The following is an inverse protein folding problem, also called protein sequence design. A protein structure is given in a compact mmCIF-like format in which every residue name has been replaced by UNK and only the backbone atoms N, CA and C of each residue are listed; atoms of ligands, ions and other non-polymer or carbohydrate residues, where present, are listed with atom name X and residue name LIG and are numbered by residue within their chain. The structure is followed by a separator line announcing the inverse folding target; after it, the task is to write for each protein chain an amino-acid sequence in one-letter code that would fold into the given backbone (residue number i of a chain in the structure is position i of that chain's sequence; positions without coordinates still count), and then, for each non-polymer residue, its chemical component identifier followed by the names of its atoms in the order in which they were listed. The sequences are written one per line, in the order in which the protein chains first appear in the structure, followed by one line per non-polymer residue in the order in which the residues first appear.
data_IF_102953011317
#
_entry.id   IF_102953011317
#
_cell.length_a   1.000
_cell.length_b   1.000
_cell.length_c   1.000
_cell.angle_alpha   90.00
_cell.angle_beta   90.00
_cell.angle_gamma   90.00
#
_symmetry.space_group_name_H-M   'P 1'
#
loop_
_entity.id
_entity.type
_entity.pdbx_description
1 polymer ?
#
# COMPACT_ATOMS: atom_id res chain seq x y z
N UNK A 1 -27.14 -2.62 -3.65
CA UNK A 1 -26.13 -2.03 -2.52
C UNK A 1 -25.86 -0.57 -2.93
N UNK A 2 -25.73 -0.05 -1.82
CA UNK A 2 -24.77 1.27 -1.72
C UNK A 2 -23.92 1.55 -0.67
N UNK A 3 -22.72 1.28 -1.34
CA UNK A 3 -21.70 1.61 -0.88
C UNK A 3 -20.74 3.03 -1.30
N UNK A 4 -20.37 3.42 0.36
CA UNK A 4 -19.71 4.89 0.22
C UNK A 4 -18.05 4.77 0.08
N UNK A 5 -17.53 5.13 -0.33
CA UNK A 5 -16.19 5.07 -0.62
C UNK A 5 -15.47 6.06 0.05
N UNK A 6 -14.55 5.97 1.15
CA UNK A 6 -13.78 7.61 2.26
C UNK A 6 -12.40 6.99 1.68
N UNK A 7 -11.95 8.38 1.09
CA UNK A 7 -10.04 8.26 1.29
C UNK A 7 -9.92 9.57 1.23
N UNK A 8 -8.34 9.59 1.75
CA UNK A 8 -8.19 11.63 1.92
C UNK A 8 -7.84 12.03 0.80
N UNK A 9 -7.60 11.35 -0.55
CA UNK A 9 -7.42 11.61 -1.84
C UNK A 9 -8.46 11.56 -2.93
N UNK A 10 -9.14 12.27 -4.25
CA UNK A 10 -9.58 11.53 -4.83
C UNK A 10 -9.41 11.47 -6.48
N UNK A 11 -7.96 11.17 -6.35
CA UNK A 11 -7.51 11.25 -7.47
C UNK A 11 -6.01 10.04 -6.99
N UNK A 12 -5.44 9.47 -8.62
CA UNK A 12 -4.12 8.81 -8.87
C UNK A 12 -3.12 9.29 -8.35
N UNK A 13 -2.51 9.09 -6.86
CA UNK A 13 -1.56 9.21 -6.16
C UNK A 13 -0.11 8.34 -6.02
N UNK A 14 -0.61 6.83 -5.65
CA UNK A 14 -0.09 5.57 -5.42
C UNK A 14 -1.05 4.68 -5.56
N UNK A 15 -0.36 3.41 -4.93
CA UNK A 15 -1.12 2.21 -5.06
C UNK A 15 -2.65 1.92 -4.21
N UNK A 16 -2.33 2.34 -3.05
CA UNK A 16 -3.56 2.64 -2.50
C UNK A 16 -5.26 3.26 -3.05
N UNK A 17 -4.54 4.41 -3.81
CA UNK A 17 -5.71 5.28 -4.59
C UNK A 17 -5.91 4.45 -5.86
N UNK A 18 -4.77 3.68 -6.82
CA UNK A 18 -5.08 2.20 -7.57
C UNK A 18 -6.02 1.34 -7.05
N UNK A 19 -5.73 0.54 -5.51
CA UNK A 19 -7.00 -0.18 -4.85
C UNK A 19 -8.12 0.49 -4.94
N UNK A 20 -8.33 1.47 -4.53
CA UNK A 20 -9.46 2.35 -4.16
C UNK A 20 -10.51 2.64 -5.56
N UNK A 21 -9.61 3.10 -6.68
CA UNK A 21 -10.55 3.37 -8.27
C UNK A 21 -10.86 2.17 -8.47
N UNK A 22 -10.09 1.40 -8.61
CA UNK A 22 -10.23 -0.41 -8.93
C UNK A 22 -11.49 -0.82 -8.34
N UNK A 23 -11.87 -0.87 -6.81
CA UNK A 23 -12.96 -1.38 -6.25
C UNK A 23 -14.06 -0.41 -6.74
N UNK A 24 -13.99 0.80 -6.43
CA UNK A 24 -14.95 1.74 -7.03
C UNK A 24 -15.80 1.39 -8.36
N UNK A 25 -14.97 0.87 -8.99
CA UNK A 25 -15.19 0.62 -10.66
C UNK A 25 -16.23 -0.76 -10.60
N UNK A 26 -15.01 -1.68 -10.02
CA UNK A 26 -15.83 -3.25 -9.88
C UNK A 26 -17.01 -2.92 -8.95
N UNK A 27 -17.42 -2.44 -8.23
CA UNK A 27 -18.54 -2.37 -7.15
C UNK A 27 -19.68 -1.72 -8.20
N UNK A 28 -19.30 -0.75 -9.29
CA UNK A 28 -20.04 -0.24 -10.35
C UNK A 28 -20.61 -0.98 -10.89
N UNK A 29 -19.50 -1.77 -11.66
CA UNK A 29 -20.00 -2.65 -12.43
C UNK A 29 -21.01 -3.92 -12.26
N UNK A 30 -20.85 -4.78 -10.79
CA UNK A 30 -21.64 -5.37 -10.23
C UNK A 30 -23.12 -4.44 -9.86
N UNK A 31 -23.19 -3.56 -10.96
CA UNK A 31 -24.74 -2.79 -10.51
C UNK A 31 -25.22 -2.13 -9.12
N UNK A 32 -24.19 -1.66 -8.63
CA UNK A 32 -24.23 -1.32 -7.47
C UNK A 32 -24.14 0.08 -7.65
N UNK A 33 -24.77 0.99 -6.37
CA UNK A 33 -24.32 2.30 -6.12
C UNK A 33 -23.29 2.85 -5.67
N UNK A 34 -22.38 3.52 -6.28
CA UNK A 34 -21.03 4.41 -5.53
C UNK A 34 -20.97 5.93 -5.49
N UNK A 35 -20.51 5.96 -3.97
CA UNK A 35 -20.31 7.05 -3.53
C UNK A 35 -19.65 7.64 -2.82
N UNK A 36 -18.42 9.24 -3.25
CA UNK A 36 -17.47 9.34 -3.14
C UNK A 36 -17.38 10.30 -1.63
N UNK A 37 -16.42 9.98 -0.73
CA UNK A 37 -16.09 10.55 0.38
C UNK A 37 -14.60 11.20 0.38
N UNK A 38 -13.88 12.18 0.01
CA UNK A 38 -12.90 12.61 0.45
C UNK A 38 -12.47 14.12 0.85
N UNK A 39 -11.13 14.63 1.07
CA UNK A 39 -10.88 16.02 0.80
C UNK A 39 -10.74 16.67 -0.26
N UNK A 40 -11.41 17.99 0.07
CA UNK A 40 -11.36 19.15 -1.06
C UNK A 40 -9.63 18.95 -1.56
N UNK A 41 -9.16 19.04 -2.89
CA UNK A 41 -7.87 19.11 -3.57
C UNK A 41 -8.18 19.26 -4.89
N UNK A 42 -7.20 19.94 -5.62
CA UNK A 42 -7.14 20.80 -6.81
C UNK A 42 -7.28 19.99 -8.31
N UNK A 43 -6.55 18.83 -7.72
CA UNK A 43 -6.34 17.31 -8.40
C UNK A 43 -7.72 16.22 -8.26
N UNK A 44 -8.44 16.50 -7.89
CA UNK A 44 -9.50 15.59 -7.37
C UNK A 44 -10.59 15.43 -8.85
N UNK A 45 -10.41 14.29 -9.08
CA UNK A 45 -11.65 13.54 -9.61
C UNK A 45 -13.11 14.41 -9.65
N UNK A 46 -13.64 14.74 -10.80
CA UNK A 46 -15.09 15.44 -10.73
C UNK A 46 -16.06 13.76 -10.29
N UNK A 47 -16.94 14.73 -9.29
CA UNK A 47 -17.69 13.57 -8.41
C UNK A 47 -18.97 14.59 -7.90
N UNK A 48 -20.17 14.25 -8.25
CA UNK A 48 -21.61 14.31 -7.70
C UNK A 48 -21.32 15.01 -6.42
N UNK A 49 -20.48 14.25 -5.47
CA UNK A 49 -20.68 14.25 -3.69
C UNK A 49 -19.55 15.65 -3.38
N UNK A 50 -18.55 16.12 -4.28
CA UNK A 50 -17.62 16.79 -4.10
C UNK A 50 -17.86 18.34 -2.82
N UNK A 51 -19.41 18.33 -3.23
CA UNK A 51 -20.16 19.77 -1.84
C UNK A 51 -19.78 19.07 -0.81
N UNK A 52 -19.73 17.89 -0.22
CA UNK A 52 -19.41 17.43 0.90
C UNK A 52 -18.17 17.08 1.47
N UNK A 53 -17.20 17.49 0.74
CA UNK A 53 -15.91 17.13 0.77
C UNK A 53 -15.49 17.99 2.00
N UNK A 54 -14.75 17.70 2.75
CA UNK A 54 -14.03 18.69 4.50
C UNK A 54 -12.87 19.12 3.49
N UNK A 55 -12.50 20.34 4.22
CA UNK A 55 -11.68 21.51 3.28
C UNK A 55 -10.29 20.75 4.09
N UNK A 56 -9.09 20.34 2.46
CA UNK A 56 -7.77 20.15 2.88
C UNK A 56 -6.92 21.10 3.73
N UNK A 57 -6.39 20.26 4.49
CA UNK A 57 -5.15 20.70 5.84
C UNK A 57 -3.78 20.18 4.87
N UNK A 58 -3.34 21.60 4.77
CA UNK A 58 -1.69 21.54 4.36
C UNK A 58 -1.23 21.44 6.22
N UNK A 59 -0.46 20.65 6.12
CA UNK A 59 0.86 20.19 7.20
C UNK A 59 1.69 20.91 6.62
N UNK A 60 2.35 21.16 5.54
CA UNK A 60 3.54 21.35 5.14
C UNK A 60 4.09 22.93 5.38
N UNK A 61 3.08 23.86 5.19
CA UNK A 61 3.09 25.14 5.32
C UNK A 61 3.66 25.81 6.28
N UNK A 62 4.10 26.82 7.01
CA UNK A 62 4.51 27.42 8.44
C UNK A 62 3.21 28.39 8.79
N UNK A 63 2.58 28.23 9.85
CA UNK A 63 1.61 28.41 10.59
C UNK A 63 2.47 29.03 11.63
N UNK A 64 1.49 30.25 12.46
CA UNK A 64 1.59 30.50 13.53
C UNK A 64 1.07 29.44 14.84
N UNK A 65 2.05 30.31 15.99
CA UNK A 65 1.60 29.17 17.05
C UNK A 65 0.67 28.37 17.02
N UNK A 66 -0.63 29.44 17.47
CA UNK A 66 -2.41 29.57 17.63
C UNK A 66 -2.72 28.24 16.55
N UNK A 67 -2.16 28.92 14.72
CA UNK A 67 -2.56 27.70 13.84
C UNK A 67 -2.02 26.47 14.06
N UNK A 68 -1.01 26.31 14.57
CA UNK A 68 -0.25 25.16 14.83
C UNK A 68 -0.72 24.45 15.95
N UNK A 69 -1.51 24.95 16.87
CA UNK A 69 -2.39 24.26 17.95
C UNK A 69 -3.70 23.45 17.17
N UNK A 70 -3.97 24.36 16.77
CA UNK A 70 -5.47 24.00 15.75
C UNK A 70 -5.12 22.86 14.96
N UNK A 71 -4.14 23.34 13.96
CA UNK A 71 -3.61 21.74 12.92
C UNK A 71 -3.69 20.64 13.80
N UNK A 72 -2.72 20.71 14.80
CA UNK A 72 -2.48 19.78 16.28
C UNK A 72 -4.16 19.10 16.28
N UNK A 73 -4.35 20.05 16.53
CA UNK A 73 -6.11 19.02 16.97
C UNK A 73 -6.85 18.47 16.20
N UNK A 74 -7.07 19.01 14.77
CA UNK A 74 -7.24 18.97 13.82
C UNK A 74 -6.93 17.71 13.43
N UNK A 75 -5.61 17.36 13.32
CA UNK A 75 -4.81 16.26 12.84
C UNK A 75 -5.61 14.87 13.79
N UNK A 76 -5.25 15.51 14.85
CA UNK A 76 -5.85 14.15 15.84
C UNK A 76 -7.40 13.92 15.58
N UNK A 77 -8.22 14.88 15.42
CA UNK A 77 -9.57 14.49 15.17
C UNK A 77 -10.42 15.62 14.12
N UNK A 78 -10.82 15.50 13.47
CA UNK A 78 -11.50 16.31 12.24
C UNK A 78 -12.95 16.12 12.58
N UNK A 79 -13.29 17.05 13.01
CA UNK A 79 -14.79 17.70 13.64
C UNK A 79 -15.72 17.65 11.82
N UNK A 80 -14.90 18.60 11.25
CA UNK A 80 -15.68 18.99 10.00
C UNK A 80 -15.65 17.61 9.19
N UNK A 81 -14.82 16.83 8.99
CA UNK A 81 -14.64 15.82 8.24
C UNK A 81 -15.85 14.63 8.82
N UNK A 82 -16.09 14.84 10.20
CA UNK A 82 -17.55 14.22 11.06
C UNK A 82 -18.84 14.59 10.52
N UNK A 83 -18.72 15.70 10.73
CA UNK A 83 -20.29 16.72 10.16
C UNK A 83 -20.54 16.48 8.73
N UNK A 84 -19.57 16.67 7.89
CA UNK A 84 -19.63 16.16 6.46
C UNK A 84 -19.77 14.86 6.17
N UNK A 85 -19.09 13.94 6.57
CA UNK A 85 -19.72 12.30 6.62
C UNK A 85 -21.65 12.58 6.91
N UNK A 86 -21.63 12.63 8.54
CA UNK A 86 -22.71 12.76 8.89
C UNK A 86 -23.63 13.18 7.53
N UNK A 87 -23.44 14.41 6.88
CA UNK A 87 -24.10 15.10 6.16
C UNK A 87 -24.88 14.50 4.67
N UNK A 88 -23.95 13.76 4.25
CA UNK A 88 -23.74 12.83 3.21
C UNK A 88 -24.35 11.61 3.55
N UNK A 89 -24.02 11.00 4.51
CA UNK A 89 -24.48 9.59 5.11
C UNK A 89 -26.75 9.50 5.40
N UNK A 90 -26.85 11.09 5.21
CA UNK A 90 -27.99 10.94 5.76
C UNK A 90 -28.68 11.40 4.53
N UNK A 91 -28.11 12.47 3.69
CA UNK A 91 -28.77 12.51 2.27
C UNK A 91 -28.76 11.29 1.46
N UNK A 92 -27.36 10.60 1.35
CA UNK A 92 -27.23 9.35 0.56
C UNK A 92 -28.15 7.72 1.08
N UNK A 93 -27.52 7.63 2.32
CA UNK A 93 -28.31 6.57 2.81
C UNK A 93 -27.25 5.21 2.28
N UNK A 94 -26.66 5.12 2.13
CA UNK A 94 -25.46 4.14 2.15
C UNK A 94 -25.59 3.04 2.95
N UNK A 95 -25.37 1.47 2.66
CA UNK A 95 -25.78 0.19 3.47
C UNK A 95 -23.83 0.66 3.89
N UNK A 96 -22.43 0.57 2.83
CA UNK A 96 -21.75 0.54 3.86
C UNK A 96 -21.01 1.48 3.89
N UNK A 97 -20.05 1.77 4.19
CA UNK A 97 -18.98 2.92 4.33
C UNK A 97 -17.64 1.71 4.27
N UNK A 98 -17.04 2.22 3.40
CA UNK A 98 -16.04 1.58 3.25
C UNK A 98 -14.69 2.53 3.35
N UNK A 99 -14.01 2.14 4.05
CA UNK A 99 -12.92 3.66 4.47
C UNK A 99 -11.20 3.14 3.65
N UNK A 100 -10.67 3.95 2.87
CA UNK A 100 -9.10 3.34 2.92
C UNK A 100 -8.49 4.42 3.69
N UNK A 101 -7.26 5.39 2.79
CA UNK A 101 -6.56 5.75 3.87
C UNK A 101 -6.94 7.48 4.33
N UNK A 102 -7.79 7.34 5.72
CA UNK A 102 -8.44 8.47 6.26
C UNK A 102 -7.40 9.50 6.99
N UNK A 103 -6.49 8.59 7.64
CA UNK A 103 -5.74 9.23 8.59
C UNK A 103 -5.65 10.70 8.36
N UNK A 104 -5.17 11.39 9.63
CA UNK A 104 -4.68 12.96 9.34
C UNK A 104 -5.50 13.35 8.87
N UNK A 105 -5.96 13.99 7.80
CA UNK A 105 -7.04 14.60 6.82
C UNK A 105 -8.51 14.60 7.47
N UNK A 106 -9.26 13.06 6.97
CA UNK A 106 -10.63 12.80 7.76
C UNK A 106 -10.53 12.22 8.98
N UNK A 107 -9.60 11.88 9.27
CA UNK A 107 -9.19 10.77 10.97
C UNK A 107 -10.10 9.83 11.10
N UNK A 108 -10.03 8.79 11.91
CA UNK A 108 -10.31 7.45 12.60
C UNK A 108 -12.24 8.12 13.19
N UNK A 109 -12.51 9.57 13.44
CA UNK A 109 -13.40 9.41 14.17
C UNK A 109 -14.51 9.45 13.22
N UNK A 110 -14.62 9.51 11.56
CA UNK A 110 -15.63 9.10 11.33
C UNK A 110 -15.69 7.71 10.94
N UNK A 111 -14.62 6.68 10.97
CA UNK A 111 -15.68 5.41 11.82
C UNK A 111 -17.18 5.45 12.38
N UNK A 112 -16.64 6.21 13.52
CA UNK A 112 -17.62 5.93 14.65
C UNK A 112 -19.08 7.07 13.84
N UNK A 113 -18.58 7.91 12.97
CA UNK A 113 -19.88 8.50 12.36
C UNK A 113 -20.91 7.94 11.71
N UNK A 114 -19.90 6.69 10.76
CA UNK A 114 -20.66 5.82 10.18
C UNK A 114 -22.00 4.66 10.88
N UNK A 115 -20.77 4.44 12.08
CA UNK A 115 -21.36 3.34 12.50
C UNK A 115 -22.87 3.68 13.53
N UNK A 116 -22.82 4.93 13.78
CA UNK A 116 -23.78 5.74 14.56
C UNK A 116 -24.82 6.22 13.78
N UNK A 117 -24.62 6.26 12.71
CA UNK A 117 -25.70 6.00 11.55
C UNK A 117 -26.39 4.89 11.13
N UNK A 118 -25.84 3.98 11.12
CA UNK A 118 -26.53 2.57 11.17
C UNK A 118 -25.66 1.77 10.10
N UNK A 119 -24.63 2.26 9.21
CA UNK A 119 -24.27 1.88 8.01
C UNK A 119 -23.26 0.54 8.69
N UNK A 120 -22.98 -0.17 7.78
CA UNK A 120 -21.82 -1.34 8.10
C UNK A 120 -20.12 -0.34 7.99
N UNK A 121 -19.56 -1.09 8.38
CA UNK A 121 -18.19 -0.37 8.21
C UNK A 121 -17.22 -1.34 7.97
N UNK A 122 -16.23 -1.17 6.53
CA UNK A 122 -15.13 -1.72 6.34
C UNK A 122 -14.22 -0.85 6.40
N UNK A 123 -12.72 -1.76 6.46
CA UNK A 123 -11.68 -0.56 6.22
C UNK A 123 -10.57 -1.54 5.96
N UNK A 124 -9.86 -1.17 4.36
CA UNK A 124 -8.64 -1.83 3.96
C UNK A 124 -7.37 -1.02 4.31
N UNK A 125 -6.83 -1.94 5.37
CA UNK A 125 -5.18 -1.13 5.59
C UNK A 125 -4.45 -1.77 4.34
N UNK A 126 -4.10 -0.10 3.97
CA UNK A 126 -2.86 -0.31 2.30
C UNK A 126 -1.57 -0.06 3.67
N UNK A 127 -1.18 0.30 4.90
CA UNK A 127 -0.56 0.48 5.34
C UNK A 127 -0.43 0.12 6.84
N UNK A 128 0.79 0.38 7.64
CA UNK A 128 0.99 -0.20 9.36
C UNK A 128 -0.09 1.32 9.80
N UNK A 129 -0.18 1.76 9.71
CA UNK A 129 -0.89 3.42 10.40
C UNK A 129 -2.12 2.78 11.59
N UNK A 130 -3.11 1.83 11.21
CA UNK A 130 -3.46 1.22 12.06
C UNK A 130 -3.08 0.26 13.43
N UNK A 131 -2.18 -0.63 12.67
CA UNK A 131 -1.40 -1.07 13.75
C UNK A 131 -0.11 -0.09 14.54
N UNK A 132 0.32 0.99 14.17
CA UNK A 132 1.88 1.53 14.32
C UNK A 132 1.17 3.03 14.35
N UNK A 133 2.03 3.50 15.26
CA UNK A 133 1.72 5.71 15.11
C UNK A 133 2.12 6.38 13.56
N UNK A 134 3.01 5.40 12.88
CA UNK A 134 3.52 5.83 11.53
C UNK A 134 2.84 4.71 10.45
N UNK A 135 3.07 4.94 9.71
CA UNK A 135 2.22 4.42 8.04
C UNK A 135 3.50 3.34 7.80
N UNK A 136 4.82 3.67 8.02
CA UNK A 136 5.74 2.66 7.88
C UNK A 136 6.41 1.39 8.44
N UNK A 137 6.07 1.90 9.29
CA UNK A 137 6.89 1.00 10.49
C UNK A 137 7.92 1.10 11.11
N UNK A 138 8.91 2.01 10.50
CA UNK A 138 10.25 2.33 10.55
C UNK A 138 10.19 3.22 11.63
N UNK A 139 11.25 2.83 12.23
CA UNK A 139 11.92 3.38 13.67
C UNK A 139 13.48 3.88 13.48
N UNK A 140 14.03 4.48 13.43
CA UNK A 140 15.56 5.12 13.09
C UNK A 140 16.19 4.47 11.04
N UNK A 141 15.51 3.85 11.09
CA UNK A 141 15.42 3.47 9.93
C UNK A 141 15.29 2.07 9.99
N UNK A 142 15.02 1.46 10.54
CA UNK A 142 14.44 -0.29 10.98
C UNK A 142 12.83 -0.65 10.62
N UNK A 143 12.90 -1.55 10.35
CA UNK A 143 11.71 -2.37 10.86
C UNK A 143 11.57 -2.28 12.30
N UNK A 144 10.50 -2.06 12.97
CA UNK A 144 9.61 -1.97 13.70
C UNK A 144 8.95 -3.09 14.40
N UNK A 145 9.44 -4.02 15.55
CA UNK A 145 8.69 -5.12 15.52
C UNK A 145 7.78 -4.55 16.81
N UNK A 146 6.07 -4.67 16.31
CA UNK A 146 5.32 -4.85 17.24
C UNK A 146 5.30 -5.04 18.65
N UNK A 147 5.39 -6.64 18.64
CA UNK A 147 5.83 -7.52 19.57
C UNK A 147 6.69 -6.77 20.98
N UNK A 148 7.38 -6.16 20.70
CA UNK A 148 8.09 -5.44 21.50
C UNK A 148 7.27 -4.23 22.49
N UNK A 149 5.94 -4.03 21.65
CA UNK A 149 5.42 -2.86 22.28
C UNK A 149 4.43 -3.48 23.47
N UNK A 150 4.84 -3.72 24.43
CA UNK A 150 4.23 -4.82 25.74
C UNK A 150 2.98 -3.38 26.41
N UNK A 151 1.74 -3.64 26.30
CA UNK A 151 0.84 -3.00 26.89
C UNK A 151 1.07 -1.36 26.98
N UNK A 152 1.88 -0.91 27.17
CA UNK A 152 1.73 0.81 27.31
C UNK A 152 1.96 1.75 26.58
N UNK A 153 1.07 2.24 26.36
CA UNK A 153 1.05 3.46 25.37
C UNK A 153 2.34 4.70 25.70
N UNK A 154 2.45 4.61 27.14
CA UNK A 154 3.73 5.64 27.37
C UNK A 154 4.66 5.15 26.77
N UNK A 155 5.40 4.02 26.14
CA UNK A 155 6.36 3.62 25.74
C UNK A 155 6.44 3.72 24.13
N UNK A 156 5.71 4.62 23.69
CA UNK A 156 5.11 5.09 22.57
C UNK A 156 6.40 6.27 22.35
N UNK A 157 5.96 7.32 23.46
CA UNK A 157 7.18 8.72 22.87
C UNK A 157 8.56 8.17 23.19
N UNK A 158 8.77 7.22 23.38
CA UNK A 158 10.68 6.66 23.56
C UNK A 158 11.05 6.49 22.18
N UNK A 159 9.90 6.17 21.19
CA UNK A 159 10.44 5.80 19.74
C UNK A 159 10.44 7.10 18.89
N UNK A 160 11.10 7.36 18.06
CA UNK A 160 11.47 8.60 17.03
C UNK A 160 10.68 8.18 15.96
N UNK A 161 9.06 8.00 15.91
CA UNK A 161 8.53 7.80 14.68
C UNK A 161 8.56 8.69 13.53
N UNK A 162 9.29 9.86 13.53
CA UNK A 162 9.37 10.59 12.52
C UNK A 162 11.00 10.82 12.62
N UNK A 163 11.49 10.62 11.77
CA UNK A 163 13.26 10.64 11.96
C UNK A 163 13.35 12.16 12.25
N UNK A 164 14.46 12.66 12.43
CA UNK A 164 14.37 14.15 13.07
C UNK A 164 13.58 15.09 13.58
N UNK A 165 12.87 14.54 14.33
CA UNK A 165 11.84 15.40 14.32
C UNK A 165 10.84 14.70 16.08
N UNK A 166 11.33 14.97 16.96
CA UNK A 166 10.47 14.85 18.21
C UNK A 166 8.98 15.19 18.41
N UNK A 167 9.30 16.56 17.99
CA UNK A 167 7.85 17.32 18.08
C UNK A 167 6.62 16.62 17.28
N UNK A 168 7.03 16.17 16.23
CA UNK A 168 6.15 15.30 14.93
C UNK A 168 5.72 13.79 15.37
N UNK A 169 6.99 12.96 16.53
CA UNK A 169 6.92 11.93 16.78
C UNK A 169 5.83 12.34 18.17
N UNK A 170 5.75 12.71 18.61
CA UNK A 170 4.99 12.99 19.80
C UNK A 170 3.55 13.35 19.38
N UNK A 171 3.34 14.29 18.55
CA UNK A 171 1.95 14.16 17.80
C UNK A 171 1.56 12.83 17.21
N UNK A 172 2.67 12.39 16.60
CA UNK A 172 2.13 11.09 16.16
C UNK A 172 1.62 9.86 17.28
N UNK A 173 2.81 9.83 18.12
CA UNK A 173 2.22 9.17 19.62
C UNK A 173 0.49 9.49 20.43
N UNK A 174 0.61 10.76 20.54
CA UNK A 174 -0.22 11.28 21.16
C UNK A 174 -1.98 11.18 20.32
N UNK A 175 -1.50 11.46 18.56
CA UNK A 175 -2.96 10.76 17.60
C UNK A 175 -3.16 9.37 17.95
N UNK A 176 -2.02 8.23 18.07
CA UNK A 176 -2.08 6.71 18.26
C UNK A 176 -3.01 6.68 19.64
N UNK A 177 -2.57 7.17 20.26
CA UNK A 177 -3.17 7.04 22.09
C UNK A 177 -4.44 7.16 21.87
N UNK A 178 -4.80 8.64 21.44
CA UNK A 178 -6.17 9.05 21.20
C UNK A 178 -7.03 7.94 20.39
N UNK A 179 -6.47 7.59 19.07
CA UNK A 179 -7.45 6.79 18.82
C UNK A 179 -7.78 4.99 19.37
N UNK A 180 -6.76 5.26 20.01
CA UNK A 180 -7.06 3.64 20.92
C UNK A 180 -7.87 4.12 22.23
N UNK A 181 -7.76 5.09 22.81
CA UNK A 181 -8.51 5.43 23.49
C UNK A 181 -9.75 5.89 23.31
N UNK A 182 -10.22 6.49 22.34
CA UNK A 182 -11.52 6.38 21.46
C UNK A 182 -11.96 4.84 21.22
N UNK A 183 -11.26 4.06 20.97
CA UNK A 183 -11.85 2.69 20.16
C UNK A 183 -11.82 2.80 18.51
N UNK A 184 -11.48 3.80 18.13
CA UNK A 184 -12.57 4.39 16.65
C UNK A 184 -11.88 2.77 15.55
N UNK A 185 -10.66 2.92 15.54
CA UNK A 185 -10.81 1.33 14.69
C UNK A 185 -11.15 -0.24 15.06
N UNK A 186 -11.65 0.16 16.33
CA UNK A 186 -12.23 -0.88 16.98
C UNK A 186 -13.88 -1.05 16.95
N UNK A 187 -14.62 -0.39 16.27
CA UNK A 187 -16.27 -0.23 15.75
C UNK A 187 -15.86 -0.36 14.34
N UNK A 188 -14.72 -1.03 13.50
CA UNK A 188 -14.95 -1.41 12.00
C UNK A 188 -15.50 -2.94 12.38
N UNK A 189 -17.14 -2.92 11.42
CA UNK A 189 -17.57 -4.17 11.23
C UNK A 189 -16.49 -5.49 10.33
N UNK A 190 -15.03 -4.87 9.56
CA UNK A 190 -14.49 -5.82 9.04
C UNK A 190 -13.40 -4.68 8.54
N UNK A 191 -11.93 -5.84 8.95
CA UNK A 191 -11.04 -5.06 8.49
C UNK A 191 -10.11 -5.69 6.94
N UNK A 192 -9.85 -5.27 6.05
CA UNK A 192 -9.41 -5.62 4.41
C UNK A 192 -8.13 -5.90 5.00
N UNK A 193 -7.20 -6.90 4.93
CA UNK A 193 -5.45 -6.84 5.29
C UNK A 193 -5.36 -7.52 3.92
N UNK A 194 -4.48 -7.17 2.67
CA UNK A 194 -4.09 -7.36 1.61
C UNK A 194 -2.98 -8.28 1.54
N UNK A 195 -2.46 -9.12 2.68
CA UNK A 195 -1.74 -9.89 2.84
C UNK A 195 -1.61 -10.34 4.46
N UNK A 196 -1.58 -11.77 4.57
CA UNK A 196 -1.26 -12.69 6.13
C UNK A 196 -0.48 -11.81 6.91
N UNK A 197 0.54 -11.49 5.57
CA UNK A 197 1.78 -10.39 7.22
C UNK A 197 1.00 -9.37 7.43
N UNK A 198 0.11 -8.75 6.86
CA UNK A 198 -0.74 -7.43 7.42
C UNK A 198 -1.98 -8.20 8.21
N UNK A 199 -2.29 -8.87 7.93
CA UNK A 199 -3.65 -9.25 9.11
C UNK A 199 -3.15 -9.81 10.47
N UNK A 200 -1.78 -10.80 10.51
CA UNK A 200 -1.04 -10.83 11.43
C UNK A 200 -0.90 -9.25 12.37
N UNK A 201 0.20 -8.15 12.19
CA UNK A 201 0.44 -6.98 11.79
C UNK A 201 -0.70 -6.40 13.06
N UNK A 202 -2.18 -6.45 12.54
CA UNK A 202 -3.49 -5.84 12.48
C UNK A 202 -4.16 -6.59 13.94
N UNK A 203 -3.84 -7.89 14.05
CA UNK A 203 -4.19 -8.87 14.99
C UNK A 203 -3.27 -8.67 16.40
N UNK A 204 -2.25 -7.72 16.43
CA UNK A 204 -1.53 -7.64 17.47
C UNK A 204 -1.94 -6.62 18.30
N UNK A 205 -2.90 -5.89 17.54
CA UNK A 205 -3.10 -4.88 18.01
C UNK A 205 -4.74 -4.80 18.13
N UNK A 206 -5.47 -5.01 17.18
CA UNK A 206 -7.10 -5.83 17.36
C UNK A 206 -7.37 -7.16 17.56
N UNK A 207 -6.87 -7.62 18.60
CA UNK A 207 -7.18 -8.82 18.60
C UNK A 207 -8.63 -9.24 18.43
N UNK A 208 -9.73 -8.39 19.36
CA UNK A 208 -10.79 -8.99 18.81
C UNK A 208 -11.78 -8.68 17.47
N UNK A 209 -11.26 -7.64 16.61
CA UNK A 209 -11.72 -7.20 15.49
C UNK A 209 -11.76 -8.32 14.37
N UNK A 210 -12.94 -8.79 13.53
CA UNK A 210 -12.85 -9.14 12.35
C UNK A 210 -11.62 -8.70 11.32
N UNK A 211 -10.64 -9.42 11.43
CA UNK A 211 -10.00 -9.55 10.43
C UNK A 211 -9.77 -10.54 8.79
N UNK A 212 -9.96 -10.07 7.71
CA UNK A 212 -10.34 -10.79 6.56
C UNK A 212 -9.13 -10.55 5.24
N UNK A 213 -8.31 -11.86 4.68
CA UNK A 213 -7.28 -11.13 3.85
C UNK A 213 -7.79 -11.73 2.67
N UNK A 214 -7.93 -9.93 1.96
CA UNK A 214 -8.43 -10.05 0.65
C UNK A 214 -7.07 -9.74 -0.12
N UNK A 215 -6.65 -9.82 -1.01
CA UNK A 215 -5.43 -9.53 -1.66
C UNK A 215 -5.69 -8.62 -3.16
N UNK A 216 -4.75 -7.72 -2.96
CA UNK A 216 -4.68 -6.92 -4.03
C UNK A 216 -4.79 -7.79 -5.31
N UNK A 217 -5.70 -7.06 -6.13
CA UNK A 217 -5.98 -7.63 -7.80
C UNK A 217 -5.12 -6.76 -8.34
N UNK A 218 -4.97 -7.26 -10.02
CA UNK A 218 -4.25 -6.17 -11.08
C UNK A 218 -5.08 -6.99 -12.23
N UNK A 219 -5.73 -6.31 -13.20
CA UNK A 219 -6.03 -6.84 -14.57
C UNK A 219 -5.28 -7.18 -15.42
N UNK A 220 -5.59 -9.11 -15.36
CA UNK A 220 -4.87 -10.04 -16.13
C UNK A 220 -4.79 -9.65 -17.78
N UNK A 221 -6.22 -9.23 -18.11
CA UNK A 221 -6.87 -8.95 -19.38
C UNK A 221 -5.96 -8.39 -20.22
N UNK A 222 -5.53 -7.22 -19.68
CA UNK A 222 -4.85 -5.52 -20.37
C UNK A 222 -3.38 -6.18 -20.18
N UNK A 223 -3.09 -7.29 -19.90
CA UNK A 223 -1.51 -7.62 -19.88
C UNK A 223 -1.14 -8.42 -21.10
N UNK A 224 -0.27 -8.00 -21.52
CA UNK A 224 -0.04 -9.10 -22.69
C UNK A 224 1.21 -10.21 -22.73
N UNK A 225 1.31 -10.92 -23.30
CA UNK A 225 2.22 -11.90 -22.86
C UNK A 225 3.72 -11.35 -22.67
N UNK A 226 4.46 -11.84 -22.07
CA UNK A 226 5.88 -11.59 -22.05
C UNK A 226 6.69 -11.19 -23.37
N UNK A 227 7.30 -10.18 -23.67
CA UNK A 227 8.25 -10.08 -24.75
C UNK A 227 9.67 -10.85 -25.36
N UNK A 228 10.49 -10.93 -26.00
CA UNK A 228 11.47 -11.38 -25.85
C UNK A 228 12.72 -10.80 -24.81
N UNK A 229 13.50 -11.39 -24.16
CA UNK A 229 14.11 -11.18 -23.03
C UNK A 229 15.60 -10.25 -23.41
N UNK A 230 15.65 -8.73 -23.31
CA UNK A 230 16.51 -8.46 -23.59
C UNK A 230 17.81 -7.89 -22.88
N UNK A 231 17.86 -8.91 -21.46
CA UNK A 231 19.01 -8.69 -20.86
C UNK A 231 19.34 -8.03 -20.10
N UNK A 232 18.36 -7.73 -19.54
CA UNK A 232 18.34 -6.68 -18.26
C UNK A 232 17.35 -7.32 -16.86
N UNK A 233 17.67 -6.77 -15.55
CA UNK A 233 16.95 -6.76 -14.21
C UNK A 233 16.64 -5.10 -14.49
N UNK A 234 14.94 -5.18 -13.80
CA UNK A 234 14.36 -4.13 -13.80
C UNK A 234 13.83 -3.93 -12.16
N UNK A 235 14.06 -2.42 -12.34
CA UNK A 235 13.21 -1.87 -10.60
C UNK A 235 11.97 -0.89 -10.72
N UNK A 236 11.56 -1.07 -10.59
CA UNK A 236 9.99 -0.14 -10.39
C UNK A 236 9.22 0.36 -9.26
N UNK A 237 9.74 1.95 -8.87
CA UNK A 237 9.37 2.52 -7.74
C UNK A 237 10.29 3.44 -7.30
N UNK A 238 9.43 4.29 -6.17
CA UNK A 238 10.24 5.44 -5.25
C UNK A 238 11.93 5.24 -4.96
N UNK A 239 12.51 5.99 -5.09
CA UNK A 239 14.23 6.09 -5.25
C UNK A 239 14.10 6.32 -3.88
N UNK A 240 13.79 5.83 -2.69
CA UNK A 240 14.32 5.86 -1.45
C UNK A 240 15.11 4.57 -1.27
N UNK A 241 15.35 4.75 0.42
CA UNK A 241 15.95 3.91 1.36
C UNK A 241 15.62 2.55 1.47
N UNK A 242 14.04 2.57 2.10
CA UNK A 242 13.56 1.57 2.36
C UNK A 242 13.12 0.80 1.03
N UNK A 243 13.23 1.53 -0.12
CA UNK A 243 13.19 0.72 -1.21
C UNK A 243 14.67 -0.36 -2.06
N UNK A 244 15.71 -0.32 -0.65
CA UNK A 244 16.53 -0.85 -1.01
C UNK A 244 17.26 -0.72 -2.35
N UNK A 245 17.12 0.00 -3.20
CA UNK A 245 17.43 0.16 -4.79
C UNK A 245 19.00 0.45 -4.59
N UNK A 246 20.00 1.17 -3.59
CA UNK A 246 20.75 0.77 -3.28
C UNK A 246 21.68 -0.59 -3.31
N UNK A 247 21.25 -1.50 -2.80
CA UNK A 247 21.51 -3.00 -2.16
C UNK A 247 20.99 -3.45 -3.72
N UNK A 248 20.10 -3.24 -4.37
CA UNK A 248 20.35 -3.90 -5.99
C UNK A 248 21.32 -3.57 -6.97
N UNK A 249 21.43 -1.95 -6.66
CA UNK A 249 23.41 -1.34 -7.48
C UNK A 249 24.05 -1.96 -7.05
N UNK A 250 24.27 -1.95 -5.52
CA UNK A 250 25.60 -2.71 -4.99
C UNK A 250 25.63 -3.97 -5.89
N UNK A 251 24.26 -4.97 -5.56
CA UNK A 251 24.35 -6.45 -6.07
C UNK A 251 24.66 -6.63 -7.56
N UNK A 252 24.16 -5.50 -8.30
CA UNK A 252 24.62 -5.65 -10.01
C UNK A 252 25.96 -5.07 -10.18
N UNK A 253 27.07 -5.11 -9.40
CA UNK A 253 28.04 -4.62 -9.37
C UNK A 253 28.69 -5.97 -9.12
N UNK A 254 28.60 -6.63 -7.97
CA UNK A 254 28.54 -8.05 -7.89
C UNK A 254 28.40 -9.37 -8.51
N UNK A 255 27.91 -9.29 -9.54
CA UNK A 255 27.62 -9.78 -10.82
C UNK A 255 28.53 -10.67 -11.25
N UNK A 256 28.92 -11.69 -11.09
CA UNK A 256 29.50 -12.33 -12.25
C UNK A 256 29.47 -13.12 -13.52
N UNK A 257 28.24 -12.55 -14.06
CA UNK A 257 27.52 -12.64 -15.35
C UNK A 257 27.01 -11.32 -15.71
N UNK A 258 27.24 -10.81 -16.88
CA UNK A 258 26.86 -9.92 -17.51
C UNK A 258 25.34 -9.46 -17.82
N UNK A 259 24.39 -8.49 -17.42
CA UNK A 259 23.68 -8.27 -17.48
C UNK A 259 22.68 -6.98 -17.41
N UNK A 260 22.12 -6.00 -18.12
CA UNK A 260 21.62 -4.99 -17.74
C UNK A 260 21.45 -4.39 -16.33
N UNK A 261 20.74 -3.43 -15.83
CA UNK A 261 20.11 -2.94 -15.03
C UNK A 261 19.22 -1.66 -15.15
N UNK A 262 18.00 -1.68 -15.09
CA UNK A 262 17.45 -0.34 -15.35
C UNK A 262 16.40 -0.28 -14.15
N UNK A 263 16.53 1.08 -14.10
CA UNK A 263 15.60 1.43 -12.46
C UNK A 263 14.81 2.61 -12.92
N UNK A 264 13.55 1.98 -12.90
CA UNK A 264 12.31 3.47 -12.95
C UNK A 264 11.80 3.90 -12.01
N UNK A 265 11.68 4.87 -11.86
CA UNK A 265 11.03 6.38 -10.96
C UNK A 265 11.82 7.36 -10.32
N UNK A 266 11.37 8.04 -9.61
CA UNK A 266 12.17 8.90 -8.62
C UNK A 266 12.42 9.17 -7.49
N UNK A 267 13.33 9.88 -6.49
CA UNK A 267 13.06 9.96 -5.32
C UNK A 267 14.47 10.80 -4.84
N UNK A 268 14.67 10.68 -3.53
CA UNK A 268 16.20 11.64 -3.03
C UNK A 268 17.43 10.74 -3.51
N UNK A 269 17.05 9.48 -3.93
CA UNK A 269 18.53 8.66 -4.09
C UNK A 269 18.83 8.89 -5.58
N UNK A 270 18.04 9.93 -6.52
CA UNK A 270 18.43 9.81 -7.88
C UNK A 270 19.94 9.98 -8.19
N UNK A 271 20.42 10.92 -7.31
CA UNK A 271 21.47 11.86 -7.77
C UNK A 271 22.73 11.06 -7.22
N UNK A 272 22.72 10.49 -5.55
CA UNK A 272 23.17 9.53 -5.20
C UNK A 272 23.62 8.30 -6.06
N UNK A 273 22.49 7.15 -6.93
CA UNK A 273 22.60 6.42 -7.78
C UNK A 273 23.56 6.83 -8.93
N UNK A 274 23.17 7.94 -9.51
CA UNK A 274 23.79 8.34 -10.38
C UNK A 274 25.10 8.35 -10.77
N UNK A 275 25.61 8.91 -9.64
CA UNK A 275 26.94 9.02 -8.91
C UNK A 275 28.09 8.02 -8.63
N UNK A 276 27.46 7.39 -8.22
CA UNK A 276 28.16 5.67 -7.47
C UNK A 276 27.76 4.72 -8.21
N UNK A 277 26.86 4.63 -8.54
CA UNK A 277 26.31 2.89 -9.95
C UNK A 277 26.26 3.67 -11.69
N UNK A 278 27.49 3.83 -12.03
CA UNK A 278 27.37 4.60 -13.26
C UNK A 278 26.63 3.43 -14.44
N UNK A 279 27.09 2.46 -14.16
CA UNK A 279 26.16 0.67 -15.08
C UNK A 279 24.94 0.62 -14.68
N UNK A 280 23.90 1.74 -13.83
CA UNK A 280 22.55 1.07 -13.79
C UNK A 280 22.15 2.77 -14.35
N UNK A 281 21.39 1.94 -15.63
CA UNK A 281 20.62 2.82 -16.22
C UNK A 281 19.33 3.69 -15.17
N UNK A 282 18.98 4.94 -15.40
CA UNK A 282 18.16 5.94 -14.58
C UNK A 282 17.57 6.24 -15.33
N UNK A 283 16.16 5.58 -15.80
CA UNK A 283 14.97 6.41 -16.52
C UNK A 283 14.37 6.92 -15.94
N UNK A 284 14.48 7.66 -15.05
CA UNK A 284 13.76 8.37 -14.47
C UNK A 284 11.97 7.74 -14.26
N UNK A 285 10.77 8.57 -13.78
CA UNK A 285 9.31 8.22 -14.27
C UNK A 285 9.33 7.69 -15.40
N UNK A 286 7.93 6.75 -15.52
CA UNK A 286 7.70 5.93 -16.39
C UNK A 286 6.41 5.46 -16.18
N UNK A 287 5.41 5.95 -17.19
CA UNK A 287 3.70 5.59 -16.92
C UNK A 287 3.55 4.82 -18.72
N UNK A 288 2.37 3.83 -18.64
CA UNK A 288 1.68 3.61 -19.61
C UNK A 288 2.42 3.06 -20.77
N UNK A 289 3.04 2.70 -21.79
CA UNK A 289 3.50 1.98 -22.65
C UNK A 289 4.97 2.01 -22.60
N UNK A 290 5.29 3.45 -22.26
CA UNK A 290 6.81 2.95 -21.85
C UNK A 290 7.54 1.97 -21.14
N UNK A 291 6.74 2.05 -19.42
CA UNK A 291 6.75 1.31 -18.82
C UNK A 291 6.31 -0.32 -19.38
N UNK A 292 5.24 0.10 -19.56
CA UNK A 292 5.22 -1.61 -20.04
C UNK A 292 5.92 -2.33 -21.19
N UNK A 293 5.88 -1.52 -21.71
CA UNK A 293 7.59 -2.11 -22.66
C UNK A 293 8.89 -2.94 -21.50
N UNK A 294 9.09 -2.05 -20.77
CA UNK A 294 10.15 -2.05 -19.94
C UNK A 294 10.00 -3.35 -18.90
N UNK A 295 8.93 -3.15 -18.90
CA UNK A 295 8.16 -4.95 -18.15
C UNK A 295 8.64 -6.35 -19.04
N UNK A 296 7.60 -6.21 -20.51
CA UNK A 296 7.56 -7.04 -21.30
C UNK A 296 9.18 -7.51 -21.75
N UNK A 297 10.03 -6.55 -21.66
CA UNK A 297 11.24 -7.18 -22.50
C UNK A 297 12.31 -7.52 -21.42
N UNK A 298 12.02 -7.20 -19.85
CA UNK A 298 13.09 -7.40 -18.53
C UNK A 298 12.98 -8.91 -18.88
N UNK A 299 14.09 -9.67 -18.34
CA UNK A 299 15.11 -11.19 -17.57
C UNK A 299 13.87 -10.99 -16.60
N UNK A 300 13.75 -10.20 -15.34
CA UNK A 300 12.94 -10.41 -13.96
C UNK A 300 13.26 -8.56 -13.61
N UNK A 301 12.53 -8.88 -12.40
CA UNK A 301 12.01 -7.68 -11.57
C UNK A 301 12.50 -7.96 -10.56
N UNK A 302 12.78 -7.06 -10.12
CA UNK A 302 13.89 -7.18 -8.88
C UNK A 302 12.94 -5.85 -7.62
N UNK A 303 12.70 -6.49 -6.69
CA UNK A 303 12.00 -5.92 -5.62
C UNK A 303 12.73 -5.83 -3.71
N UNK A 304 13.98 -5.69 -4.15
CA UNK A 304 14.89 -4.85 -3.35
C UNK A 304 14.16 -4.74 -1.63
N UNK A 305 13.50 -4.75 -1.27
CA UNK A 305 12.53 -3.91 -0.47
C UNK A 305 12.83 -3.98 1.09
N UNK A 306 13.29 -2.95 1.92
CA UNK A 306 14.52 -2.96 3.20
C UNK A 306 13.30 -2.70 4.33
N UNK A 307 11.89 -2.67 3.92
CA UNK A 307 10.98 -2.35 4.60
C UNK A 307 9.56 -3.34 4.87
N UNK A 308 8.86 -3.39 5.71
CA UNK A 308 7.32 -4.37 5.66
C UNK A 308 6.64 -3.85 3.96
N UNK A 309 6.59 -4.43 3.26
CA UNK A 309 5.90 -4.37 2.11
C UNK A 309 4.85 -4.90 2.63
N UNK A 310 3.65 -4.17 2.40
CA UNK A 310 2.25 -4.99 2.80
C UNK A 310 1.71 -5.99 1.15
N UNK A 311 1.48 -5.55 0.34
CA UNK A 311 1.03 -6.30 -1.27
C UNK A 311 2.13 -4.96 -1.79
N UNK A 312 3.11 -5.94 -2.75
CA UNK A 312 3.93 -5.22 -3.45
C UNK A 312 3.58 -5.05 -4.89
N UNK A 313 2.66 -3.72 -5.81
CA UNK A 313 1.98 -4.02 -6.74
C UNK A 313 2.78 -4.59 -7.98
N UNK A 314 4.47 -3.67 -7.65
CA UNK A 314 5.41 -4.20 -8.64
C UNK A 314 5.53 -5.80 -8.60
N UNK A 315 5.60 -6.90 -7.83
CA UNK A 315 5.32 -8.23 -8.39
C UNK A 315 4.09 -8.02 -9.02
N UNK A 316 3.15 -7.83 -8.47
CA UNK A 316 2.25 -8.39 -9.06
C UNK A 316 1.97 -8.06 -11.01
N UNK A 317 2.65 -6.70 -11.20
CA UNK A 317 3.07 -6.60 -12.44
C UNK A 317 4.08 -7.23 -12.94
N UNK A 318 4.76 -7.10 -12.21
CA UNK A 318 5.91 -8.38 -13.02
C UNK A 318 4.99 -9.98 -13.47
N UNK A 319 4.15 -10.65 -12.65
CA UNK A 319 3.80 -11.38 -12.75
C UNK A 319 2.64 -11.43 -13.89
N UNK A 320 1.88 -10.29 -13.65
CA UNK A 320 1.07 -9.82 -15.18
C UNK A 320 1.85 -10.05 -15.88
N UNK A 321 3.16 -9.63 -16.69
CA UNK A 321 3.64 -10.10 -17.72
C UNK A 321 4.68 -11.34 -17.60
N UNK A 322 4.52 -12.40 -17.00
CA UNK A 322 5.24 -13.39 -17.23
C UNK A 322 6.70 -13.39 -16.88
N UNK A 323 7.08 -12.57 -15.83
CA UNK A 323 8.13 -12.50 -15.58
C UNK A 323 8.49 -12.63 -14.16
N UNK A 324 9.50 -13.68 -14.12
CA UNK A 324 10.16 -14.02 -12.18
C UNK A 324 10.04 -12.65 -11.45
N UNK A 325 10.44 -12.56 -10.36
CA UNK A 325 10.81 -11.45 -9.25
C UNK A 325 11.86 -11.88 -8.48
N UNK A 326 12.41 -10.92 -8.17
CA UNK A 326 13.46 -11.41 -7.54
C UNK A 326 13.07 -10.31 -6.69
N UNK A 327 12.71 -10.90 -4.91
CA UNK A 327 12.00 -10.41 -3.80
C UNK A 327 12.97 -10.48 -2.73
N UNK A 328 12.97 -9.73 -1.68
CA UNK A 328 13.41 -9.68 -0.68
C UNK A 328 12.83 -10.10 0.37
N UNK A 329 13.36 -10.89 1.40
CA UNK A 329 12.26 -12.06 2.43
C UNK A 329 11.81 -10.71 3.82
N UNK A 330 10.92 -10.01 3.01
CA UNK A 330 10.63 -9.08 4.06
C UNK A 330 8.87 -8.62 3.94
N UNK A 331 8.13 -8.64 5.35
CA UNK A 331 7.03 -8.42 4.97
C UNK A 331 6.05 -9.08 4.24
N UNK A 332 4.86 -8.77 3.16
CA UNK A 332 4.21 -9.77 2.57
C UNK A 332 4.62 -10.04 0.90
N UNK A 333 5.87 -9.58 0.81
CA UNK A 333 6.98 -10.43 -0.43
C UNK A 333 6.98 -11.87 -0.54
N UNK A 334 7.03 -12.46 0.58
CA UNK A 334 6.97 -14.45 0.57
C UNK A 334 6.12 -14.73 0.45
N UNK A 335 4.48 -14.05 0.49
CA UNK A 335 3.36 -14.78 0.45
C UNK A 335 3.21 -13.98 -0.75
N UNK A 336 3.71 -13.07 -1.90
CA UNK A 336 3.52 -13.58 -3.33
C UNK A 336 4.36 -14.43 -4.10
N UNK A 337 5.41 -14.58 -3.44
CA UNK A 337 6.27 -14.66 -4.08
C UNK A 337 6.80 -16.82 -3.82
N UNK A 338 6.54 -18.08 -4.47
CA UNK A 338 6.99 -19.30 -3.87
C UNK A 338 8.48 -19.32 -4.49
N UNK A 339 9.57 -19.38 -3.82
CA UNK A 339 10.75 -19.54 -4.07
C UNK A 339 11.04 -20.42 -4.75
N UNK A 340 11.90 -20.18 -5.71
CA UNK A 340 12.36 -21.58 -7.02
C UNK A 340 11.52 -21.89 -8.08
N UNK A 341 10.31 -21.32 -7.95
CA UNK A 341 8.87 -21.85 -8.55
C UNK A 341 8.15 -20.23 -9.11
N UNK A 342 7.96 -19.07 -8.44
CA UNK A 342 7.28 -18.36 -9.50
C UNK A 342 8.09 -16.70 -9.59
N UNK A 343 9.69 -16.93 -8.50
CA UNK A 343 10.85 -16.33 -8.52
C UNK A 343 11.67 -17.32 -7.36
N UNK A 344 13.18 -16.16 -6.91
CA UNK A 344 13.80 -15.90 -6.06
C UNK A 344 13.50 -14.86 -4.68
N UNK A 345 13.75 -15.43 -3.80
CA UNK A 345 13.86 -15.02 -2.60
C UNK A 345 15.27 -14.66 -1.67
N UNK A 346 15.14 -13.57 -1.56
CA UNK A 346 16.48 -13.11 -0.60
C UNK A 346 16.89 -12.75 0.94
N UNK A 347 17.81 -12.54 1.73
CA UNK A 347 17.37 -11.95 2.64
C UNK A 347 17.56 -10.38 2.35
N UNK A 348 16.34 -9.60 3.12
CA UNK A 348 16.36 -8.19 2.65
C UNK A 348 18.17 -7.08 3.26
N UNK A 349 18.02 -6.15 1.97
CA UNK A 349 19.70 -5.53 2.32
C UNK A 349 20.66 -6.79 1.84
N UNK A 350 20.52 -7.62 1.85
CA UNK A 350 21.91 -9.16 1.53
C UNK A 350 22.23 -8.82 -0.05
N UNK A 351 23.19 -8.03 -0.06
CA UNK A 351 23.50 -7.90 -1.74
C UNK A 351 24.21 -9.13 -2.52
N UNK A 352 24.86 -9.42 -1.74
CA UNK A 352 25.82 -11.04 -2.15
C UNK A 352 24.69 -12.09 -2.28
N UNK A 353 23.62 -12.14 -1.65
CA UNK A 353 22.60 -12.78 -1.72
C UNK A 353 21.48 -12.73 -3.41
N UNK A 354 21.71 -11.19 -3.28
CA UNK A 354 20.77 -11.06 -4.20
C UNK A 354 21.33 -11.00 -5.70
N UNK A 355 23.12 -10.93 -5.59
CA UNK A 355 23.50 -10.97 -7.11
C UNK A 355 23.84 -12.36 -7.17
N UNK A 356 23.99 -13.55 -6.56
CA UNK A 356 23.70 -15.31 -6.56
C UNK A 356 22.42 -15.36 -7.41
N UNK A 357 21.32 -14.36 -6.68
CA UNK A 357 20.06 -14.57 -7.74
C UNK A 357 19.69 -14.07 -8.54
N UNK A 358 20.57 -12.98 -9.28
CA UNK A 358 20.51 -12.50 -10.51
C UNK A 358 21.56 -13.50 -11.48
N UNK A 359 22.68 -13.97 -10.67
CA UNK A 359 23.26 -14.48 -11.72
C UNK A 359 22.57 -15.95 -12.07
N UNK A 360 22.10 -16.42 -11.00
CA UNK A 360 21.13 -17.98 -11.36
C UNK A 360 20.31 -17.50 -12.55
N UNK A 361 19.57 -16.79 -12.92
CA UNK A 361 18.41 -16.49 -13.57
C UNK A 361 19.68 -15.67 -14.62
N UNK A 362 20.57 -15.43 -14.70
CA UNK A 362 21.69 -15.43 -16.50
C UNK A 362 21.72 -16.78 -16.46
N UNK A 363 22.13 -17.57 -15.79
CA UNK A 363 22.80 -19.03 -16.04
C UNK A 363 21.52 -19.79 -16.63
N UNK A 364 20.07 -19.34 -16.24
CA UNK A 364 19.43 -20.85 -15.97
C UNK A 364 18.08 -20.21 -17.55
N UNK A 365 18.38 -19.88 -18.26
CA UNK A 365 17.83 -19.59 -18.92
C UNK A 365 16.11 -20.05 -18.95
N UNK A 366 16.08 -21.66 -19.58
CA UNK A 366 15.04 -21.96 -19.31
C UNK A 366 14.27 -22.30 -18.40
N UNK A 367 14.53 -21.98 -16.71
CA UNK A 367 13.98 -22.15 -15.38
C UNK A 367 13.70 -20.72 -15.36
N UNK A 368 14.14 -19.68 -16.13
CA UNK A 368 13.93 -18.21 -15.76
C UNK A 368 12.55 -18.28 -16.21
N UNK A 369 12.26 -18.55 -17.97
CA UNK A 369 11.12 -18.35 -18.21
C UNK A 369 9.78 -19.21 -18.11
N UNK A 370 10.62 -20.71 -17.12
CA UNK A 370 9.38 -21.43 -16.72
C UNK A 370 8.57 -20.89 -15.28
N UNK A 371 9.62 -20.22 -14.36
CA UNK A 371 9.35 -19.26 -13.22
C UNK A 371 8.26 -18.11 -13.69
N UNK A 372 8.84 -17.53 -15.07
CA UNK A 372 7.73 -16.42 -15.57
C UNK A 372 6.67 -16.57 -15.66
N UNK A 373 6.56 -17.94 -16.14
CA UNK A 373 4.97 -18.43 -16.66
C UNK A 373 4.31 -19.12 -15.18
N UNK A 374 5.13 -19.83 -14.45
CA UNK A 374 4.61 -20.17 -12.87
C UNK A 374 3.87 -18.60 -12.64
N UNK A 375 4.82 -17.67 -12.43
CA UNK A 375 4.39 -16.19 -11.94
C UNK A 375 3.47 -16.05 -12.54
N UNK A 376 2.77 -15.81 -13.90
CA UNK A 376 1.85 -15.62 -14.15
C UNK A 376 0.24 -16.18 -13.54
N UNK A 377 0.54 -17.74 -13.94
CA UNK A 377 -0.70 -18.32 -13.69
C UNK A 377 -0.73 -18.09 -12.07
N UNK A 378 -0.03 -17.91 -11.32
CA UNK A 378 -0.31 -17.80 -9.71
C UNK A 378 -1.43 -15.99 -9.38
N UNK A 379 -0.34 -15.16 -10.51
CA UNK A 379 -1.43 -14.11 -10.48
C UNK A 379 -2.88 -14.35 -10.97
N UNK A 380 -3.17 -14.94 -11.92
CA UNK A 380 -4.25 -15.32 -12.31
C UNK A 380 -4.85 -16.00 -11.50
N UNK A 381 -4.65 -17.06 -10.54
CA UNK A 381 -5.10 -18.02 -9.68
C UNK A 381 -5.77 -17.29 -8.57
N UNK A 382 -4.59 -16.28 -7.60
CA UNK A 382 -4.85 -15.46 -6.83
C UNK A 382 -5.26 -14.26 -6.59
N UNK A 383 -4.50 -13.15 -7.71
CA UNK A 383 -4.20 -12.05 -7.32
C UNK A 383 -5.13 -10.82 -9.02
N UNK A 384 -5.94 -12.07 -9.51
CA UNK A 384 -6.62 -11.04 -10.45
C UNK A 384 -7.81 -9.87 -9.97
N UNK A 385 -8.08 -9.28 -10.65
CA UNK A 385 -9.33 -8.41 -9.99
C UNK A 385 -10.55 -8.96 -10.57
N UNK A 386 -11.02 -9.78 -11.01
CA UNK A 386 -12.15 -10.87 -11.04
C UNK A 386 -12.19 -11.75 -9.24
N UNK A 387 -11.09 -12.27 -8.51
CA UNK A 387 -10.76 -12.78 -7.39
C UNK A 387 -11.10 -11.60 -6.33
N UNK A 388 -10.06 -10.69 -6.75
CA UNK A 388 -10.74 -9.48 -5.27
C UNK A 388 -11.93 -8.92 -5.49
N UNK A 389 -12.54 -9.04 -6.46
CA UNK A 389 -14.13 -8.53 -6.70
C UNK A 389 -14.95 -9.15 -5.84
N UNK A 390 -14.99 -11.04 -6.17
CA UNK A 390 -15.57 -11.97 -5.69
C UNK A 390 -15.93 -11.92 -3.98
N UNK A 391 -14.34 -11.48 -3.52
CA UNK A 391 -14.03 -11.66 -1.96
C UNK A 391 -14.95 -10.60 -1.80
N UNK A 392 -14.36 -9.08 -1.88
CA UNK A 392 -14.77 -8.10 -1.34
C UNK A 392 -16.57 -7.94 -1.42
N UNK A 393 -17.22 -8.60 -2.64
CA UNK A 393 -18.56 -8.16 -3.00
C UNK A 393 -18.90 -9.59 -1.61
N UNK A 394 -18.67 -10.29 -1.65
CA UNK A 394 -18.82 -11.71 -0.32
C UNK A 394 -18.63 -11.05 0.82
N UNK A 395 -17.52 -10.47 1.37
CA UNK A 395 -17.23 -9.72 2.61
C UNK A 395 -18.72 -8.99 2.32
N UNK A 396 -19.20 -8.03 1.50
CA UNK A 396 -20.32 -6.44 1.58
C UNK A 396 -21.66 -7.94 2.14
N UNK A 397 -21.85 -8.53 1.51
CA UNK A 397 -23.28 -9.38 1.82
C UNK A 397 -22.91 -10.00 3.08
N UNK A 398 -22.44 -10.72 3.39
CA UNK A 398 -21.75 -11.67 4.61
C UNK A 398 -22.09 -10.41 5.73
N UNK A 399 -21.99 -8.84 5.65
CA UNK A 399 -22.45 -7.84 6.75
C UNK A 399 -23.73 -7.25 6.45
N UNK A 400 -24.09 -7.36 5.69
CA UNK A 400 -25.16 -6.91 5.18
C UNK A 400 -26.16 -7.98 5.81
N UNK A 401 -26.31 -8.88 5.65
CA UNK A 401 -27.14 -10.26 6.33
C UNK A 401 -27.18 -10.24 7.60
N UNK A 402 -25.49 -10.17 8.44
CA UNK A 402 -25.80 -9.73 9.63
C UNK A 402 -26.33 -8.65 10.62
N UNK A 403 -26.65 -7.61 9.88
CA UNK A 403 -27.67 -6.65 9.53
C UNK A 403 -29.46 -7.22 9.77
N UNK A 404 -29.36 -7.67 9.18
CA UNK A 404 -31.01 -8.04 9.05
C UNK A 404 -31.33 -9.20 10.39
N UNK A 405 -30.44 -9.70 11.04
CA UNK A 405 -30.45 -10.95 11.96
C UNK A 405 -30.39 -10.31 13.32
#
# INVERSE_FOLDING_TARGET
MKVLFANKFFFMKGGAETVLFQEREMVRQAGHQVIDFAMQHPDNLPSPQSGYFPANVDYHQRHGLFDRLKIAARFIHNQEACDRLAELIRAERPDIVHFHNIYHQLTPAIIRVAKSLGCKTVLTAHDYKVACPNYSMLVDGEPFDLTRIEGSWLKLFRHQWQEGSWGKSLLLSAEAAWQQWRRNYEQVDALVAPSAFMAGMLRTRLPASRIEVILNGIDVESSRESGEDRGYFLFLGRLMAEKGVETLARAHQRMTRPAGLKIVGGGPLLAHLGQHYPNAELLGFKQGEALLDLLRHAKAVVVPSEWYENCSMSVLEAMAYGKPVIGARIGGIPEQIRDGLDGLLFEAGNADELARCMDRLVAEPEQTAAMGRSARQRLIDNYSLASHQQDLLALYQSLLEEKQR
#
